data_IF_617928785617
#
_entry.id   IF_617928785617
#
_cell.length_a   1.000
_cell.length_b   1.000
_cell.length_c   1.000
_cell.angle_alpha   90.00
_cell.angle_beta   90.00
_cell.angle_gamma   90.00
#
_symmetry.space_group_name_H-M   'P 1'
#
loop_
_entity.id
_entity.type
_entity.pdbx_description
1 polymer ?
#
# COMPACT_ATOMS: atom_id res chain seq x y z
N UNK A 1 -10.38 -18.82 -13.39
CA UNK A 1 -10.65 -18.42 -11.65
C UNK A 1 -9.91 -17.21 -11.41
N UNK A 2 -9.62 -16.25 -10.20
CA UNK A 2 -8.95 -15.00 -10.24
C UNK A 2 -7.87 -15.16 -8.90
N UNK A 3 -7.26 -14.80 -9.44
CA UNK A 3 -5.79 -14.74 -8.50
C UNK A 3 -5.67 -13.14 -8.29
N UNK A 4 -4.85 -13.15 -6.49
CA UNK A 4 -4.48 -12.12 -6.16
C UNK A 4 -3.37 -12.32 -5.82
N UNK A 5 -2.55 -11.36 -5.92
CA UNK A 5 -1.10 -11.56 -5.04
C UNK A 5 -0.94 -9.44 -4.78
N UNK A 6 0.29 -9.65 -3.71
CA UNK A 6 0.85 -8.60 -3.80
C UNK A 6 2.48 -8.49 -4.48
N UNK A 7 2.80 -7.22 -5.07
CA UNK A 7 4.06 -6.98 -5.52
C UNK A 7 4.69 -5.58 -4.68
N UNK A 8 6.32 -6.08 -4.59
CA UNK A 8 6.68 -4.70 -3.92
C UNK A 8 8.27 -4.76 -4.89
N UNK A 9 9.20 -3.56 -4.86
CA UNK A 9 10.66 -4.37 -5.28
C UNK A 9 11.41 -4.60 -4.60
N UNK A 10 11.11 -4.73 -3.05
CA UNK A 10 11.90 -5.40 -2.01
C UNK A 10 12.55 -6.80 -2.51
N UNK A 11 13.56 -7.21 -1.83
CA UNK A 11 14.63 -8.62 -1.79
C UNK A 11 13.27 -9.14 -1.23
N UNK A 12 13.26 -10.05 -2.16
CA UNK A 12 12.23 -11.31 -1.73
C UNK A 12 12.62 -12.34 -0.26
N UNK A 13 13.65 -11.85 0.08
CA UNK A 13 14.04 -13.35 1.09
C UNK A 13 13.65 -11.97 2.54
N UNK A 14 13.50 -10.49 2.23
CA UNK A 14 13.39 -9.68 3.18
C UNK A 14 11.77 -9.30 3.45
N UNK A 15 10.66 -9.28 2.18
CA UNK A 15 9.75 -9.22 1.91
C UNK A 15 8.93 -10.81 2.77
N UNK A 16 9.31 -11.97 2.70
CA UNK A 16 9.12 -13.30 2.92
C UNK A 16 9.04 -13.39 4.70
N UNK A 17 10.35 -12.94 4.96
CA UNK A 17 10.35 -12.49 6.41
C UNK A 17 9.66 -11.50 7.14
N UNK A 18 9.17 -10.56 6.09
CA UNK A 18 8.25 -9.88 6.70
C UNK A 18 6.90 -10.28 6.75
N UNK A 19 6.61 -10.78 5.61
CA UNK A 19 5.22 -11.76 5.48
C UNK A 19 4.79 -12.94 6.87
N UNK A 20 5.98 -13.60 7.01
CA UNK A 20 5.95 -14.72 8.16
C UNK A 20 5.28 -13.87 9.70
N UNK A 21 6.17 -12.72 9.69
CA UNK A 21 6.44 -11.91 10.78
C UNK A 21 4.48 -11.54 10.92
N UNK A 22 4.27 -10.81 10.38
CA UNK A 22 3.00 -10.60 9.91
C UNK A 22 2.08 -11.34 9.73
N UNK A 23 1.92 -12.62 9.52
CA UNK A 23 1.35 -13.55 9.57
C UNK A 23 0.78 -13.87 8.39
N UNK A 24 1.17 -13.02 7.33
CA UNK A 24 0.14 -12.83 6.12
C UNK A 24 -0.11 -13.92 5.25
N UNK A 25 -1.25 -14.53 4.76
CA UNK A 25 -0.93 -15.40 3.98
C UNK A 25 -1.17 -15.48 2.12
N UNK A 26 -1.58 -14.09 1.68
CA UNK A 26 -1.77 -13.77 0.37
C UNK A 26 -0.09 -13.88 -0.20
N UNK A 27 0.07 -14.59 -1.65
CA UNK A 27 0.95 -14.33 -2.18
C UNK A 27 1.71 -13.00 -2.17
N UNK A 28 2.97 -13.00 -1.85
CA UNK A 28 3.66 -11.72 -2.39
C UNK A 28 5.16 -12.18 -3.03
N UNK A 29 4.63 -11.16 -4.01
CA UNK A 29 6.09 -11.31 -5.60
C UNK A 29 6.93 -10.13 -5.60
N UNK A 30 8.07 -10.27 -5.71
CA UNK A 30 8.93 -9.48 -5.79
C UNK A 30 9.35 -8.62 -7.68
N UNK A 31 9.19 -7.44 -7.36
CA UNK A 31 9.63 -7.12 -8.65
C UNK A 31 10.90 -6.83 -9.10
N UNK A 32 11.96 -6.66 -7.63
CA UNK A 32 13.25 -6.32 -7.69
C UNK A 32 14.05 -7.24 -9.23
N UNK A 33 14.58 -6.04 -10.05
CA UNK A 33 15.14 -6.43 -11.35
C UNK A 33 14.09 -6.26 -12.30
N UNK A 34 13.28 -5.63 -12.27
CA UNK A 34 12.32 -5.33 -13.07
C UNK A 34 11.98 -4.00 -13.64
N UNK A 35 11.44 -3.66 -14.54
CA UNK A 35 10.76 -2.43 -14.58
C UNK A 35 9.14 -2.69 -14.76
N UNK A 36 8.49 -3.56 -14.26
CA UNK A 36 7.43 -4.23 -13.78
C UNK A 36 6.88 -2.50 -12.93
N UNK A 37 6.85 -2.31 -11.59
CA UNK A 37 6.31 -1.02 -11.25
C UNK A 37 6.61 0.04 -12.05
N UNK A 38 7.50 0.33 -12.68
CA UNK A 38 7.81 1.58 -13.43
C UNK A 38 6.85 1.75 -14.06
N UNK A 39 6.74 0.52 -15.05
CA UNK A 39 5.23 0.39 -16.17
C UNK A 39 3.97 0.60 -15.71
N UNK A 40 3.92 0.66 -14.55
CA UNK A 40 2.46 1.05 -13.94
C UNK A 40 2.52 2.44 -13.21
N UNK A 41 3.62 3.13 -13.53
CA UNK A 41 3.64 4.17 -12.63
C UNK A 41 3.50 4.44 -10.80
N UNK A 42 4.02 3.47 -10.74
CA UNK A 42 4.04 3.35 -8.98
C UNK A 42 5.19 3.62 -8.52
N UNK A 43 6.46 2.94 -9.22
CA UNK A 43 7.88 3.51 -8.59
C UNK A 43 8.41 4.72 -9.27
N UNK A 44 9.12 5.22 -8.79
CA UNK A 44 9.75 6.52 -9.58
C UNK A 44 11.18 5.99 -9.82
N UNK A 45 12.37 6.81 -10.36
CA UNK A 45 13.85 6.85 -10.75
C UNK A 45 14.47 7.79 -9.75
N UNK A 46 14.98 8.27 -9.56
CA UNK A 46 15.92 9.31 -8.82
C UNK A 46 15.50 11.03 -9.57
N UNK A 47 15.73 10.83 -10.90
CA UNK A 47 15.70 11.50 -11.84
C UNK A 47 13.76 12.65 -11.09
N UNK A 48 13.08 11.32 -11.11
CA UNK A 48 11.42 11.47 -11.04
C UNK A 48 11.40 12.20 -9.98
N UNK A 49 11.76 11.58 -8.62
CA UNK A 49 11.90 11.86 -7.22
C UNK A 49 12.30 13.39 -7.13
N UNK A 50 13.08 13.97 -7.48
CA UNK A 50 13.67 15.28 -8.01
C UNK A 50 12.86 16.23 -8.56
N UNK A 51 12.07 15.35 -9.24
CA UNK A 51 11.43 16.38 -10.89
C UNK A 51 10.18 16.30 -10.63
N UNK A 52 9.61 15.63 -11.88
CA UNK A 52 7.98 15.25 -12.69
C UNK A 52 7.80 13.81 -12.32
N UNK A 53 7.07 13.15 -12.09
CA UNK A 53 6.53 11.45 -12.04
C UNK A 53 4.95 11.76 -12.81
N UNK A 54 4.73 10.74 -13.39
CA UNK A 54 2.96 10.56 -13.63
C UNK A 54 2.85 9.43 -12.35
N UNK A 55 1.14 9.71 -12.10
CA UNK A 55 0.86 9.24 -11.13
C UNK A 55 -0.38 9.23 -11.01
N UNK A 56 -1.46 8.40 -11.18
CA UNK A 56 -3.21 8.40 -11.03
C UNK A 56 -3.48 9.27 -12.21
N UNK A 57 -3.01 9.03 -13.46
CA UNK A 57 -2.91 9.81 -14.83
C UNK A 57 -2.65 11.65 -14.78
N UNK A 58 -1.99 11.76 -13.54
CA UNK A 58 -1.71 13.15 -14.17
C UNK A 58 0.05 13.35 -13.63
N UNK A 59 0.02 14.23 -13.98
CA UNK A 59 1.53 14.63 -13.27
C UNK A 59 2.19 15.31 -12.18
N UNK A 60 2.88 14.46 -11.01
CA UNK A 60 3.02 14.77 -9.66
C UNK A 60 4.48 15.51 -9.73
N UNK A 61 5.06 16.36 -8.99
CA UNK A 61 6.01 16.73 -8.31
C UNK A 61 7.17 16.08 -7.25
N UNK A 62 8.15 15.72 -7.01
CA UNK A 62 8.81 14.90 -6.39
C UNK A 62 8.16 13.84 -5.70
N UNK A 63 7.49 13.03 -6.78
CA UNK A 63 6.83 11.51 -6.22
C UNK A 63 7.77 10.83 -4.55
N UNK A 64 7.49 10.28 -4.08
CA UNK A 64 7.91 9.60 -3.29
C UNK A 64 8.48 8.47 -4.08
N UNK A 65 9.69 7.48 -3.93
CA UNK A 65 10.24 6.11 -4.72
C UNK A 65 9.01 5.19 -4.94
N UNK A 66 7.83 5.39 -3.76
CA UNK A 66 7.16 4.24 -4.11
C UNK A 66 5.83 4.72 -3.88
N UNK A 67 4.72 4.48 -4.62
CA UNK A 67 3.22 4.58 -4.26
C UNK A 67 2.84 3.74 -4.58
N UNK A 68 1.08 3.82 -4.02
CA UNK A 68 -0.09 3.05 -3.82
C UNK A 68 -0.68 2.54 -5.47
N UNK A 69 -0.28 1.20 -6.16
CA UNK A 69 -1.76 0.57 -6.78
C UNK A 69 -1.92 -0.29 -6.81
N UNK A 70 -3.70 -0.60 -7.68
CA UNK A 70 -3.82 -1.84 -7.96
C UNK A 70 -4.00 -1.96 -9.28
N UNK A 71 -3.73 -3.46 -10.21
CA UNK A 71 -3.98 -3.46 -10.98
C UNK A 71 -4.98 -4.52 -11.33
N UNK A 72 -5.64 -5.02 -12.68
CA UNK A 72 -5.89 -6.39 -12.89
C UNK A 72 -5.52 -6.33 -14.63
N UNK A 73 -5.30 -7.75 -14.65
CA UNK A 73 -4.85 -8.52 -15.98
C UNK A 73 -5.63 -9.91 -16.36
N UNK A 74 -5.79 -9.87 -17.34
CA UNK A 74 -6.64 -11.18 -18.00
C UNK A 74 -5.70 -11.42 -19.37
N UNK A 75 -5.50 -13.20 -18.46
CA UNK A 75 -4.90 -13.78 -19.93
C UNK A 75 -6.03 -14.49 -20.75
N UNK A 76 -5.79 -14.33 -22.11
CA UNK A 76 -6.80 -14.80 -23.22
C UNK A 76 -5.76 -15.12 -24.11
N UNK A 77 -5.71 -16.20 -24.92
CA UNK A 77 -4.80 -17.00 -25.74
C UNK A 77 -3.30 -16.69 -25.69
N UNK A 78 -2.89 -16.90 -24.99
CA UNK A 78 -1.53 -16.18 -24.21
C UNK A 78 -1.04 -14.72 -24.66
N UNK A 79 -2.61 -13.67 -24.43
CA UNK A 79 -1.71 -12.42 -24.25
C UNK A 79 -2.17 -12.15 -22.76
N UNK A 80 -1.08 -11.44 -22.20
CA UNK A 80 -1.62 -10.63 -20.78
C UNK A 80 -2.21 -9.17 -21.14
N UNK A 81 -3.56 -8.97 -20.80
CA UNK A 81 -4.13 -7.53 -21.11
C UNK A 81 -3.92 -7.00 -20.05
N UNK A 82 -3.60 -5.54 -20.07
CA UNK A 82 -4.01 -4.91 -18.91
C UNK A 82 -5.41 -4.34 -18.70
N UNK A 83 -6.42 -4.54 -18.00
CA UNK A 83 -8.27 -4.23 -18.14
C UNK A 83 -7.96 -3.37 -17.19
N UNK A 84 -7.47 -2.58 -15.74
CA UNK A 84 -7.80 -1.82 -14.78
C UNK A 84 -7.04 -1.52 -14.03
N UNK A 85 -6.43 -0.09 -13.60
CA UNK A 85 -5.70 0.31 -12.61
C UNK A 85 -6.61 1.37 -11.45
N UNK A 86 -6.67 1.40 -10.55
CA UNK A 86 -6.41 2.35 -9.68
C UNK A 86 -5.29 3.02 -8.61
N UNK A 87 -5.11 4.30 -8.44
CA UNK A 87 -3.88 4.71 -7.67
C UNK A 87 -4.40 5.49 -6.76
N UNK A 88 -3.96 6.15 -5.66
CA UNK A 88 -4.35 7.15 -4.64
C UNK A 88 -5.51 6.20 -3.64
N UNK A 89 -6.41 7.14 -3.67
CA UNK A 89 -7.53 6.60 -2.78
C UNK A 89 -8.34 5.71 -3.36
N UNK A 90 -7.75 5.28 -5.08
CA UNK A 90 -8.86 4.01 -5.39
C UNK A 90 -8.15 3.10 -4.76
N UNK A 91 -7.39 2.87 -4.03
CA UNK A 91 -6.78 1.67 -3.39
C UNK A 91 -7.76 1.79 -1.87
N UNK A 92 -8.88 2.74 -1.23
CA UNK A 92 -8.98 2.90 -0.42
C UNK A 92 -9.72 1.48 -0.17
N UNK A 93 -10.56 0.89 -0.68
CA UNK A 93 -11.28 -0.31 -0.88
C UNK A 93 -11.23 -1.43 -0.22
N UNK A 94 -9.27 -1.56 -0.20
CA UNK A 94 -8.69 -2.58 0.83
C UNK A 94 -8.64 -2.20 2.07
N UNK A 95 -8.54 -1.05 2.36
CA UNK A 95 -8.74 -0.26 4.02
C UNK A 95 -10.55 0.01 4.44
N UNK A 96 -10.64 -1.35 4.63
CA UNK A 96 -11.98 -1.63 5.03
C UNK A 96 -12.39 -0.67 6.34
N UNK A 97 -11.26 -0.73 7.08
CA UNK A 97 -11.61 -0.10 8.85
C UNK A 97 -11.77 1.08 9.05
N UNK A 98 -10.71 1.98 7.70
CA UNK A 98 -11.03 3.44 7.38
C UNK A 98 -12.88 4.24 7.56
N UNK A 99 -13.18 3.45 6.25
CA UNK A 99 -14.52 3.32 6.24
C UNK A 99 -15.16 3.49 6.97
N UNK A 100 -15.42 2.55 8.18
CA UNK A 100 -15.94 2.34 8.91
C UNK A 100 -15.73 3.68 10.00
N UNK A 101 -14.43 3.80 10.23
CA UNK A 101 -13.75 5.01 11.66
C UNK A 101 -14.35 6.26 11.08
N UNK A 102 -14.24 6.69 9.36
CA UNK A 102 -15.00 8.01 8.80
C UNK A 102 -16.12 8.35 9.41
N UNK A 103 -16.65 7.12 9.54
CA UNK A 103 -18.48 7.47 10.00
C UNK A 103 -18.48 7.41 11.76
N UNK A 104 -17.48 7.20 12.71
CA UNK A 104 -17.64 7.94 13.58
C UNK A 104 -17.59 9.21 14.35
N UNK A 105 -18.53 9.56 15.47
CA UNK A 105 -18.63 10.76 15.60
C UNK A 105 -16.20 11.84 15.60
N UNK A 106 -15.62 10.76 16.14
CA UNK A 106 -14.21 11.59 16.21
C UNK A 106 -14.02 10.95 14.61
N UNK A 107 -14.43 10.38 13.98
CA UNK A 107 -13.64 10.07 12.84
C UNK A 107 -12.44 8.91 12.64
N UNK A 108 -11.37 8.90 12.42
CA UNK A 108 -10.36 8.36 12.55
C UNK A 108 -9.43 8.37 13.76
N UNK A 109 -10.09 9.62 14.63
CA UNK A 109 -9.44 10.02 15.69
C UNK A 109 -7.83 10.12 15.18
N UNK A 110 -7.42 10.94 14.33
CA UNK A 110 -6.17 11.29 14.08
C UNK A 110 -6.29 12.53 14.17
N UNK A 111 -4.58 13.24 15.18
CA UNK A 111 -4.38 14.56 15.65
C UNK A 111 -3.32 15.40 14.49
N UNK A 112 -2.71 14.53 13.56
CA UNK A 112 -2.00 14.64 12.91
C UNK A 112 -2.15 14.89 11.32
N UNK A 113 -3.40 14.79 10.86
CA UNK A 113 -4.30 14.67 9.21
C UNK A 113 -3.29 15.08 8.22
N UNK A 114 -3.15 16.71 8.82
CA UNK A 114 -2.32 17.43 7.85
C UNK A 114 -0.95 17.32 7.57
N UNK A 115 -0.32 16.47 8.45
CA UNK A 115 1.32 16.04 8.12
C UNK A 115 1.79 14.63 8.26
N UNK A 116 0.95 14.19 8.89
CA UNK A 116 1.19 12.34 9.48
C UNK A 116 -0.41 11.85 9.39
N UNK A 117 -0.91 11.51 7.82
CA UNK A 117 -2.04 11.19 7.81
C UNK A 117 -1.84 9.80 8.67
N UNK A 118 -2.73 8.53 8.81
CA UNK A 118 -1.97 7.63 9.37
C UNK A 118 -1.47 7.54 10.40
N UNK A 119 -1.22 8.65 11.49
CA UNK A 119 -0.29 8.39 12.54
C UNK A 119 -0.39 7.53 13.90
N UNK A 120 -1.61 6.91 13.81
CA UNK A 120 -2.10 5.67 14.88
C UNK A 120 -2.02 4.29 14.14
N UNK A 121 -1.63 3.92 12.69
CA UNK A 121 -1.72 2.90 12.04
C UNK A 121 -0.03 2.13 12.87
N UNK A 122 -0.51 1.07 13.79
CA UNK A 122 1.19 0.08 13.87
C UNK A 122 0.84 -1.88 13.30
N UNK A 123 1.91 -2.01 13.04
CA UNK A 123 1.65 -3.48 12.96
C UNK A 123 0.69 -4.35 14.04
N UNK A 124 0.08 -4.82 14.19
CA UNK A 124 -0.99 -6.32 14.79
C UNK A 124 0.05 -6.16 15.83
N UNK A 125 1.59 -6.09 15.82
CA UNK A 125 2.54 -6.87 16.45
C UNK A 125 3.27 -5.73 18.00
N UNK A 126 2.77 -4.28 17.54
CA UNK A 126 3.30 -2.66 17.72
C UNK A 126 2.25 -2.05 18.88
N UNK A 127 1.23 -2.76 18.98
CA UNK A 127 0.51 -2.30 19.84
C UNK A 127 0.61 -2.80 21.43
N UNK A 128 0.72 -1.64 21.83
CA UNK A 128 0.47 -2.24 23.89
C UNK A 128 -0.86 -2.35 24.55
N UNK A 129 -0.66 -3.80 24.44
CA UNK A 129 -1.54 -4.27 25.58
C UNK A 129 -2.03 -2.82 26.45
N UNK A 130 -3.33 -2.56 26.39
CA UNK A 130 -3.78 -1.47 27.75
C UNK A 130 -4.18 -2.43 28.76
N UNK A 131 -3.60 -3.13 29.11
CA UNK A 131 -3.20 -4.24 30.35
C UNK A 131 -2.61 -3.62 31.40
N UNK A 132 -1.99 -2.89 31.26
CA UNK A 132 -0.97 -1.95 32.32
C UNK A 132 -1.27 -0.43 32.80
N UNK A 133 -2.90 -0.20 32.50
CA UNK A 133 -3.29 1.30 33.33
C UNK A 133 -4.48 0.24 34.19
N UNK A 134 -3.90 -0.39 35.02
CA UNK A 134 -4.22 -0.58 36.59
C UNK A 134 -4.83 0.39 37.00
N UNK A 135 -6.24 0.77 37.26
CA UNK A 135 -6.40 0.83 38.69
C UNK A 135 -5.68 1.99 39.92
N UNK A 136 -6.36 2.78 39.77
CA UNK A 136 -6.36 3.57 41.16
C UNK A 136 -7.83 3.75 41.75
N UNK A 137 -7.78 3.38 42.91
CA UNK A 137 -9.72 3.95 43.47
C UNK A 137 -9.72 4.63 43.69
#
# INVERSE_FOLDING_TARGET
>A
GVSFACISRGRLEAMEAYKRRMGWKFPWVSSLGSDFNFDFNVSFTEEQHQGTGEYNFTAIENPWYELPGMSAFALQDGVVYHTYSCFARGGDVLMGIYQLLDRAPAGRNESGFEHHPMEWVRRHDEYVSTESKEATP
#
